data_IF_852992494219
#
_entry.id   IF_852992494219
#
_cell.length_a   1.000
_cell.length_b   1.000
_cell.length_c   1.000
_cell.angle_alpha   90.00
_cell.angle_beta   90.00
_cell.angle_gamma   90.00
#
_symmetry.space_group_name_H-M   'P 1'
#
loop_
_entity.id
_entity.type
_entity.pdbx_description
1 polymer ?
#
# COMPACT_ATOMS: atom_id res chain seq x y z
N UNK A 1 34.45 -14.13 -5.74
CA UNK A 1 33.54 -14.73 -4.45
C UNK A 1 32.39 -13.04 -4.14
N UNK A 2 32.96 -11.73 -4.95
CA UNK A 2 32.38 -10.72 -5.00
C UNK A 2 31.25 -10.48 -5.32
N UNK A 3 30.97 -11.00 -6.58
CA UNK A 3 29.49 -11.18 -7.77
C UNK A 3 28.52 -11.80 -6.80
N UNK A 4 28.54 -12.78 -6.08
CA UNK A 4 27.72 -13.66 -5.70
C UNK A 4 26.60 -12.99 -3.94
N UNK A 5 27.81 -12.33 -3.51
CA UNK A 5 27.47 -11.08 -2.38
C UNK A 5 26.34 -9.74 -2.54
N UNK A 6 26.90 -9.18 -4.03
CA UNK A 6 26.24 -8.06 -4.82
C UNK A 6 24.74 -8.11 -5.26
N UNK A 7 24.60 -9.87 -5.87
CA UNK A 7 23.11 -10.34 -6.54
C UNK A 7 22.44 -10.40 -5.24
N UNK A 8 23.20 -11.14 -3.28
CA UNK A 8 22.05 -11.37 -2.64
C UNK A 8 21.54 -9.84 -2.19
N UNK A 9 22.44 -9.16 -1.96
CA UNK A 9 22.00 -7.75 -1.23
C UNK A 9 20.80 -7.41 -2.06
N UNK A 10 20.91 -6.93 -3.55
CA UNK A 10 19.86 -6.63 -4.62
C UNK A 10 18.90 -7.54 -4.41
N UNK A 11 18.76 -8.52 -3.94
CA UNK A 11 17.51 -9.60 -4.19
C UNK A 11 16.86 -8.92 -2.53
N UNK A 12 17.66 -8.98 -1.52
CA UNK A 12 17.04 -8.19 -0.18
C UNK A 12 16.49 -7.66 -0.42
N UNK A 13 17.13 -6.49 -1.02
CA UNK A 13 17.04 -4.80 -1.29
C UNK A 13 15.68 -5.13 -1.98
N UNK A 14 15.82 -5.77 -2.66
CA UNK A 14 14.02 -6.08 -3.81
C UNK A 14 13.11 -6.37 -3.39
N UNK A 15 12.96 -7.49 -2.14
CA UNK A 15 11.97 -8.09 -1.44
C UNK A 15 11.51 -7.25 -0.04
N UNK A 16 12.71 -6.44 0.13
CA UNK A 16 12.39 -5.00 1.46
C UNK A 16 11.13 -4.32 0.61
N UNK A 17 11.82 -3.66 -0.72
CA UNK A 17 10.81 -2.93 -1.66
C UNK A 17 9.14 -3.72 -1.71
N UNK A 18 9.17 -5.09 -2.04
CA UNK A 18 8.19 -5.45 -2.45
C UNK A 18 7.09 -5.38 -1.09
N UNK A 19 7.61 -6.00 0.27
CA UNK A 19 7.25 -6.27 1.52
C UNK A 19 6.62 -4.87 1.67
N UNK A 20 7.28 -3.88 1.78
CA UNK A 20 7.13 -2.38 1.70
C UNK A 20 5.78 -1.84 1.15
N UNK A 21 5.86 -2.22 -0.50
CA UNK A 21 4.65 -1.49 -1.10
C UNK A 21 3.38 -2.33 -0.58
N UNK A 22 3.17 -3.97 -0.41
CA UNK A 22 2.40 -4.64 -0.18
C UNK A 22 1.96 -4.16 1.17
N UNK A 23 3.04 -3.55 2.27
CA UNK A 23 2.29 -2.76 3.83
C UNK A 23 1.57 -1.25 3.16
N UNK A 24 1.70 -0.66 1.80
CA UNK A 24 1.37 0.10 1.56
C UNK A 24 -0.14 0.23 0.84
N UNK A 25 -0.28 -0.97 0.15
CA UNK A 25 -1.31 -1.31 -0.75
C UNK A 25 -1.96 -1.65 1.07
N UNK A 26 -1.66 -2.50 1.54
CA UNK A 26 -2.89 -3.23 2.56
C UNK A 26 -3.50 -1.95 3.66
N UNK A 27 -2.71 -0.97 3.69
CA UNK A 27 -2.68 0.08 4.59
C UNK A 27 -4.00 0.69 4.08
N UNK A 28 -4.18 0.60 2.94
CA UNK A 28 -5.22 2.01 2.35
C UNK A 28 -5.93 1.53 1.70
N UNK A 29 -6.06 -0.09 1.31
CA UNK A 29 -7.54 -0.93 1.22
C UNK A 29 -7.79 -0.61 2.83
N UNK A 30 -7.03 -1.08 3.38
CA UNK A 30 -8.23 -1.40 5.16
C UNK A 30 -8.85 0.24 5.56
N UNK A 31 -7.85 1.57 4.85
CA UNK A 31 -8.32 2.62 5.14
C UNK A 31 -9.83 3.04 4.15
N UNK A 32 -9.81 2.24 3.23
CA UNK A 32 -10.87 2.84 2.55
C UNK A 32 -11.94 1.35 2.68
N UNK A 33 -11.96 0.49 3.48
CA UNK A 33 -12.17 -0.28 4.26
C UNK A 33 -13.62 0.26 5.49
N UNK A 34 -12.33 0.83 6.00
CA UNK A 34 -13.32 1.83 7.48
C UNK A 34 -13.87 2.45 7.01
N UNK A 35 -13.92 3.58 5.83
CA UNK A 35 -14.25 4.53 5.18
C UNK A 35 -16.24 4.56 5.15
N UNK A 36 -15.72 3.23 3.74
CA UNK A 36 -17.39 2.64 3.46
C UNK A 36 -18.25 2.30 5.37
N UNK A 37 -17.94 1.04 6.01
CA UNK A 37 -17.95 0.99 7.10
C UNK A 37 -18.90 2.51 7.76
N UNK A 38 -18.07 3.09 8.03
CA UNK A 38 -18.85 4.66 8.70
C UNK A 38 -19.29 4.99 7.89
N UNK A 39 -19.79 4.58 6.86
CA UNK A 39 -21.21 5.41 5.59
C UNK A 39 -20.50 6.24 4.96
N UNK A 40 -19.28 6.55 4.15
CA UNK A 40 -18.76 7.39 3.24
C UNK A 40 -18.83 6.53 2.27
N UNK A 41 -18.51 7.33 1.17
CA UNK A 41 -18.69 7.08 -0.44
C UNK A 41 -16.85 6.74 -0.27
N UNK A 42 -16.06 5.80 -0.54
CA UNK A 42 -14.32 5.56 -0.81
C UNK A 42 -14.35 5.78 -2.18
N UNK A 43 -15.29 5.94 -3.05
CA UNK A 43 -14.95 6.64 -4.32
C UNK A 43 -14.80 7.93 -5.06
N UNK A 44 -15.95 8.64 -3.78
CA UNK A 44 -15.87 9.79 -4.01
C UNK A 44 -14.56 10.43 -2.95
N UNK A 45 -13.90 9.95 -2.12
CA UNK A 45 -12.52 9.84 -1.26
C UNK A 45 -11.51 10.38 -2.36
N UNK A 46 -11.77 8.89 -2.93
CA UNK A 46 -10.07 8.93 -4.32
C UNK A 46 -10.51 9.88 -4.62
N UNK A 47 -11.76 10.14 -5.96
CA UNK A 47 -11.61 11.41 -6.62
C UNK A 47 -11.66 12.79 -6.49
N UNK A 48 -11.69 12.98 -5.06
CA UNK A 48 -12.50 14.56 -4.84
C UNK A 48 -11.42 15.01 -3.58
N UNK A 49 -11.13 13.76 -2.84
CA UNK A 49 -10.31 14.11 -1.75
C UNK A 49 -11.34 14.16 -0.18
N UNK A 50 -12.33 13.91 -0.53
CA UNK A 50 -13.66 14.77 0.84
C UNK A 50 -14.16 13.10 0.82
N UNK A 51 -14.63 13.49 2.21
CA UNK A 51 -15.42 12.47 3.15
C UNK A 51 -16.58 12.47 2.56
N UNK A 52 -17.90 12.24 1.97
CA UNK A 52 -18.98 12.31 1.73
C UNK A 52 -19.98 11.43 2.09
N UNK A 53 -20.30 11.22 2.74
CA UNK A 53 -21.87 10.57 3.23
C UNK A 53 -22.84 10.10 2.37
N UNK A 54 -22.96 8.69 2.61
CA UNK A 54 -23.95 8.02 1.38
C UNK A 54 -25.34 8.12 1.46
#
# INVERSE_FOLDING_TARGET
MIGAYLILDMNATMDGIVIGMMLVLLSFAYYLYTVYRDGYDPLALIKTGELIER
#
